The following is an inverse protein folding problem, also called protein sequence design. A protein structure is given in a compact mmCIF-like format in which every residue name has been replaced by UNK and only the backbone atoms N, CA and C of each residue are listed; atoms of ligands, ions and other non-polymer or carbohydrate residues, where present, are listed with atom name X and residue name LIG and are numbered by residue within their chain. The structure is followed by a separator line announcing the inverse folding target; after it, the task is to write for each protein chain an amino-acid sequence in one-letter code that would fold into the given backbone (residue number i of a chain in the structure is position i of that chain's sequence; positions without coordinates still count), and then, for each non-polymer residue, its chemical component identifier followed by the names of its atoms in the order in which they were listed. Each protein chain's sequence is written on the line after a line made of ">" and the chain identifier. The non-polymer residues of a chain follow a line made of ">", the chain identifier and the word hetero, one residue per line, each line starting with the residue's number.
data_IF_075323654358
#
_entry.id   IF_075323654358
#
_cell.length_a   1.000
_cell.length_b   1.000
_cell.length_c   1.000
_cell.angle_alpha   90.00
_cell.angle_beta   90.00
_cell.angle_gamma   90.00
#
_symmetry.space_group_name_H-M   'P 1'
#
loop_
_entity.id
_entity.type
_entity.pdbx_description
1 polymer ?
#
# COMPACT_ATOMS: atom_id res chain seq x y z
N UNK A 1 -6.85 -0.50 -7.25
CA UNK A 1 -6.45 -1.39 -6.54
C UNK A 1 -4.96 -1.92 -6.31
N UNK A 2 -5.23 -2.82 -7.64
CA UNK A 2 -3.57 -3.60 -8.07
C UNK A 2 -2.74 -2.26 -8.03
N UNK A 3 -2.51 -1.17 -8.23
CA UNK A 3 -1.59 -0.50 -8.58
C UNK A 3 -0.76 0.15 -7.30
N UNK A 4 -1.88 0.41 -6.52
CA UNK A 4 -1.92 0.95 -4.79
C UNK A 4 -1.04 -0.04 -3.74
N UNK A 5 -1.50 -0.94 -3.99
CA UNK A 5 -1.24 -2.43 -3.43
C UNK A 5 0.52 -2.58 -3.63
N UNK A 6 0.57 -2.59 -4.96
CA UNK A 6 2.14 -2.61 -5.32
C UNK A 6 2.90 -1.96 -4.75
N UNK A 7 2.27 -0.39 -5.01
CA UNK A 7 3.30 0.75 -4.54
C UNK A 7 3.35 0.45 -3.14
N UNK A 8 2.90 0.12 -1.97
CA UNK A 8 3.02 -0.35 -0.76
C UNK A 8 3.38 -1.38 -0.65
N UNK A 9 3.44 -2.87 -1.16
CA UNK A 9 5.00 -3.75 -1.07
C UNK A 9 6.17 -3.64 -1.25
N UNK A 10 6.24 -2.50 -2.54
CA UNK A 10 7.90 -1.59 -2.90
C UNK A 10 7.80 0.06 -1.71
N UNK A 11 7.30 0.33 -0.54
CA UNK A 11 7.34 1.08 0.01
C UNK A 11 7.96 0.03 1.35
N UNK A 12 7.49 -1.06 1.31
CA UNK A 12 7.41 -1.75 2.24
C UNK A 12 8.54 -3.35 2.01
N UNK A 13 9.24 -3.24 0.87
CA UNK A 13 11.00 -4.01 0.54
C UNK A 13 11.78 -3.03 0.97
N UNK A 14 11.64 -1.68 0.46
CA UNK A 14 12.63 -0.24 0.21
C UNK A 14 12.77 0.26 1.31
N UNK A 15 11.62 0.65 2.61
CA UNK A 15 12.03 1.59 3.32
C UNK A 15 12.00 0.36 5.11
N UNK A 16 13.03 0.77 5.73
CA UNK A 16 13.45 -0.31 6.72
C UNK A 16 12.49 -0.12 7.70
N UNK A 17 11.49 -1.26 8.58
CA UNK A 17 10.97 -1.35 9.22
C UNK A 17 11.05 -1.21 10.59
N UNK A 18 12.48 -1.20 10.89
CA UNK A 18 13.38 -1.26 12.08
C UNK A 18 13.60 0.29 12.09
N UNK A 19 13.59 0.64 13.46
CA UNK A 19 14.05 2.39 13.51
C UNK A 19 15.90 1.54 13.81
N UNK A 20 16.24 2.51 13.21
CA UNK A 20 17.73 2.43 13.43
C UNK A 20 17.97 2.89 15.16
N UNK A 21 19.00 2.09 15.80
CA UNK A 21 18.91 2.53 16.81
C UNK A 21 20.05 3.36 17.10
N UNK A 22 20.14 4.54 17.41
CA UNK A 22 20.49 5.50 16.87
C UNK A 22 20.38 6.28 18.93
N UNK A 23 21.60 6.45 19.63
CA UNK A 23 21.70 7.26 20.62
C UNK A 23 20.95 8.26 21.56
N UNK A 24 20.26 8.77 20.21
CA UNK A 24 18.86 9.42 20.70
C UNK A 24 18.04 8.97 20.69
N UNK A 25 17.93 8.19 20.91
CA UNK A 25 16.03 7.27 20.67
C UNK A 25 15.89 5.91 22.14
N UNK A 26 17.12 6.15 22.58
CA UNK A 26 17.14 4.98 23.68
C UNK A 26 15.90 4.83 24.57
N UNK A 27 15.08 6.09 24.63
CA UNK A 27 13.67 6.15 25.93
C UNK A 27 12.60 5.90 25.20
N UNK A 28 12.76 5.83 23.50
CA UNK A 28 11.07 5.70 22.84
C UNK A 28 10.40 4.33 23.32
N UNK A 29 9.45 4.64 23.93
CA UNK A 29 8.28 3.34 23.38
C UNK A 29 8.17 2.76 22.40
N UNK A 30 7.80 1.60 22.54
CA UNK A 30 7.84 0.57 20.92
C UNK A 30 6.63 1.28 20.56
N UNK A 31 5.88 1.71 20.81
CA UNK A 31 4.62 2.37 20.18
C UNK A 31 4.46 3.55 20.02
N UNK A 32 5.41 4.19 20.37
CA UNK A 32 5.79 5.52 19.77
C UNK A 32 6.57 5.48 18.35
N UNK A 33 7.75 4.43 18.45
CA UNK A 33 8.28 3.79 16.80
C UNK A 33 7.24 3.70 16.26
N UNK A 34 6.19 2.56 16.50
CA UNK A 34 5.60 2.34 15.51
C UNK A 34 4.70 3.44 14.79
N UNK A 35 3.70 4.00 15.68
CA UNK A 35 3.03 5.16 15.35
C UNK A 35 4.01 5.87 14.66
N UNK A 36 5.08 6.27 14.58
CA UNK A 36 5.59 7.15 13.95
C UNK A 36 5.92 6.47 12.70
N UNK A 37 6.36 5.78 12.38
CA UNK A 37 6.26 4.77 11.57
C UNK A 37 5.34 4.57 10.43
N UNK A 38 4.33 4.15 10.81
CA UNK A 38 3.14 3.91 10.61
C UNK A 38 2.55 5.50 9.93
N UNK A 39 2.68 6.32 10.54
CA UNK A 39 1.95 7.70 9.99
C UNK A 39 3.31 8.14 8.57
N UNK A 40 4.06 7.71 8.51
CA UNK A 40 4.84 7.88 7.25
C UNK A 40 5.30 6.89 6.25
N UNK A 41 4.48 5.60 6.49
CA UNK A 41 3.94 4.52 5.42
C UNK A 41 2.30 5.08 5.23
N UNK A 42 1.57 5.62 6.21
CA UNK A 42 -0.04 6.17 5.04
C UNK A 42 0.32 7.13 4.45
N UNK A 43 1.23 8.33 4.87
CA UNK A 43 1.31 9.55 4.32
C UNK A 43 1.91 9.02 2.53
N UNK A 44 3.07 8.77 2.45
CA UNK A 44 3.69 7.82 1.40
C UNK A 44 2.34 7.44 0.61
N UNK A 45 2.01 6.30 0.91
CA UNK A 45 1.22 5.61 0.58
C UNK A 45 0.09 6.44 -0.05
N UNK A 46 -0.62 7.48 0.36
CA UNK A 46 -1.23 8.31 -0.12
C UNK A 46 -0.90 10.04 -0.89
N UNK A 47 0.31 9.69 -1.11
CA UNK A 47 0.88 10.52 -2.22
C UNK A 47 1.24 9.58 -3.63
N UNK A 48 1.52 8.31 -3.37
CA UNK A 48 1.45 7.46 -4.83
C UNK A 48 -0.26 6.95 -4.58
N UNK A 49 -0.86 6.98 -4.14
CA UNK A 49 -2.55 6.90 -4.54
C UNK A 49 -2.93 7.74 -5.36
N UNK A 50 -2.44 9.24 -4.82
CA UNK A 50 -3.14 10.36 -5.36
C UNK A 50 -2.43 10.34 -6.92
N UNK A 51 -0.56 9.98 -7.01
CA UNK A 51 -0.15 10.33 -8.65
C UNK A 51 -0.66 8.98 -9.15
N UNK A 52 -1.08 7.63 -8.79
CA UNK A 52 -1.94 6.49 -9.50
C UNK A 52 -2.98 7.37 -10.11
N UNK A 53 -4.14 8.00 -9.49
CA UNK A 53 -5.21 8.79 -9.67
C UNK A 53 -4.72 9.73 -10.88
N UNK A 54 -4.35 10.22 -10.41
CA UNK A 54 -3.77 11.53 -11.65
C UNK A 54 -3.27 11.15 -13.21
N UNK A 55 -2.20 10.33 -12.72
CA UNK A 55 -1.29 9.41 -13.80
C UNK A 55 -2.59 8.68 -14.52
N UNK A 56 -3.69 8.03 -14.24
CA UNK A 56 -4.69 7.28 -14.81
C UNK A 56 -6.04 7.97 -15.40
N UNK A 57 -5.90 9.57 -15.11
CA UNK A 57 -6.59 10.46 -15.49
C UNK A 57 -5.96 11.36 -16.93
N UNK A 58 -5.15 11.88 -16.40
CA UNK A 58 -4.26 12.68 -17.30
C UNK A 58 -3.58 12.01 -18.39
N UNK A 59 -2.77 11.23 -18.36
CA UNK A 59 -2.16 10.32 -19.30
C UNK A 59 -2.72 9.08 -20.15
N UNK A 60 -3.94 8.62 -19.47
CA UNK A 60 -4.75 7.26 -19.66
C UNK A 60 -5.74 7.81 -20.46
N UNK A 61 -6.03 9.42 -19.78
CA UNK A 61 -7.52 9.70 -20.32
C UNK A 61 -8.49 8.84 -20.26
N UNK A 62 -8.35 7.94 -18.94
CA UNK A 62 -9.90 6.85 -18.61
C UNK A 62 -11.35 8.18 -18.17
N UNK A 63 -12.14 7.67 -18.64
CA UNK A 63 -13.49 8.41 -18.72
C UNK A 63 -14.03 8.28 -17.47
N UNK A 64 -14.03 9.35 -16.36
CA UNK A 64 -13.88 9.15 -14.89
C UNK A 64 -15.24 9.64 -14.94
N UNK A 65 -16.82 9.33 -14.41
CA UNK A 65 -17.99 9.87 -14.55
C UNK A 65 -18.02 10.81 -13.40
N UNK A 66 -17.49 10.50 -11.95
CA UNK A 66 -16.95 11.47 -10.94
C UNK A 66 -15.65 11.08 -10.77
N UNK A 67 -14.87 11.99 -10.76
CA UNK A 67 -13.63 11.97 -10.36
C UNK A 67 -13.10 12.40 -8.85
N UNK A 68 -14.28 12.57 -8.01
CA UNK A 68 -14.72 12.64 -6.97
C UNK A 68 -14.68 11.27 -6.21
N UNK A 69 -15.16 10.56 -6.48
CA UNK A 69 -15.81 9.11 -5.79
C UNK A 69 -14.49 8.22 -5.98
N UNK A 70 -13.57 8.70 -7.57
CA UNK A 70 -12.76 7.66 -8.02
C UNK A 70 -11.43 7.94 -6.71
N UNK A 71 -11.38 9.31 -6.52
CA UNK A 71 -10.31 9.63 -5.33
C UNK A 71 -10.49 9.26 -4.36
N UNK A 72 -11.93 10.05 -3.63
CA UNK A 72 -12.45 8.68 -2.25
C UNK A 72 -11.89 7.22 -2.08
N UNK A 73 -12.62 6.75 -3.23
CA UNK A 73 -12.27 4.65 -3.05
C UNK A 73 -11.02 4.53 -3.20
N UNK A 74 -9.98 5.24 -3.81
CA UNK A 74 -8.65 5.25 -3.87
C UNK A 74 -7.48 5.55 -2.68
N UNK A 75 -8.06 7.21 -1.53
CA UNK A 75 -7.69 6.79 -0.73
C UNK A 75 -8.21 5.78 0.48
N UNK A 76 -9.38 5.48 0.09
CA UNK A 76 -10.12 4.53 1.42
C UNK A 76 -9.00 3.07 1.11
N UNK A 77 -9.05 2.45 -0.09
CA UNK A 77 -8.15 1.56 -0.14
C UNK A 77 -6.67 1.55 -0.02
N UNK A 78 -6.07 2.60 -0.49
CA UNK A 78 -4.78 2.82 0.02
C UNK A 78 -4.52 2.96 1.78
N UNK A 79 -5.11 3.84 2.46
CA UNK A 79 -5.44 3.63 3.98
C UNK A 79 -5.81 1.80 4.28
N UNK A 80 -6.72 1.54 4.28
CA UNK A 80 -6.60 -0.13 4.54
C UNK A 80 -5.55 -1.15 4.09
N UNK A 81 -5.15 -0.24 2.99
CA UNK A 81 -3.96 -1.88 2.44
C UNK A 81 -2.48 -0.97 2.77
N UNK A 82 -2.41 0.18 3.23
CA UNK A 82 -1.18 0.56 4.15
C UNK A 82 -1.21 -0.13 5.37
N UNK A 83 -1.72 -0.05 6.14
CA UNK A 83 -2.25 -0.45 7.26
C UNK A 83 -2.17 -2.43 7.76
N UNK A 84 -2.72 -2.59 6.32
CA UNK A 84 -2.42 -4.23 6.18
C UNK A 84 -1.32 -4.00 6.44
N UNK A 85 -0.55 -3.93 5.20
CA UNK A 85 0.41 -4.42 4.89
C UNK A 85 1.97 -3.67 6.07
N UNK A 86 1.90 -2.78 6.58
CA UNK A 86 2.64 -1.92 7.77
C UNK A 86 2.14 -2.85 8.50
N UNK A 87 1.36 -3.33 9.41
CA UNK A 87 1.28 -4.25 10.76
C UNK A 87 1.57 -5.75 9.94
N UNK A 88 1.50 -6.24 8.99
CA UNK A 88 1.90 -6.94 8.86
C UNK A 88 3.37 -7.40 8.72
N UNK A 89 4.32 -6.50 8.25
CA UNK A 89 5.80 -6.01 7.80
C UNK A 89 6.55 -5.70 9.39
N UNK A 90 5.28 -4.83 10.47
CA UNK A 90 5.74 -4.30 11.80
C UNK A 90 6.20 -6.22 12.53
N UNK A 91 5.22 -6.33 12.78
CA UNK A 91 4.89 -7.76 13.66
C UNK A 91 5.74 -8.89 12.88
N UNK A 92 6.03 -9.33 11.69
CA UNK A 92 6.86 -10.69 11.73
C UNK A 92 8.19 -9.78 11.28
N UNK A 93 8.68 -8.89 10.85
CA UNK A 93 9.92 -8.07 10.39
C UNK A 93 9.99 -8.96 8.75
N UNK A 94 11.20 -9.40 8.72
CA UNK A 94 11.59 -9.71 7.25
C UNK A 94 10.29 -10.65 6.82
N UNK A 95 9.81 -11.87 7.77
CA UNK A 95 9.22 -12.45 7.30
C UNK A 95 7.50 -11.56 7.13
N UNK A 96 7.55 -10.50 7.53
CA UNK A 96 6.25 -9.66 6.96
C UNK A 96 6.21 -9.29 5.36
N UNK A 97 7.92 -8.79 5.44
CA UNK A 97 7.93 -8.47 4.01
C UNK A 97 7.98 -9.51 2.82
N UNK A 98 8.22 -10.63 3.13
CA UNK A 98 7.66 -11.87 1.86
C UNK A 98 6.53 -12.04 1.87
N UNK A 99 5.55 -12.19 3.28
CA UNK A 99 4.14 -12.11 3.06
C UNK A 99 3.47 -10.81 2.30
N UNK A 100 4.03 -9.65 2.43
CA UNK A 100 3.53 -8.55 1.54
C UNK A 100 3.70 -8.82 0.33
N UNK A 101 4.46 -9.52 -0.36
CA UNK A 101 5.08 -9.77 -1.73
C UNK A 101 3.89 -10.97 -2.15
N UNK A 102 4.03 -12.13 -1.20
CA UNK A 102 3.09 -13.01 -1.26
C UNK A 102 1.30 -12.65 -1.39
N UNK A 103 1.32 -11.46 -0.68
CA UNK A 103 -0.12 -10.99 -1.05
C UNK A 103 -0.78 -10.44 -2.34
N UNK A 104 0.59 -9.54 -3.17
CA UNK A 104 0.14 -9.52 -4.43
C UNK A 104 0.21 -10.26 -5.65
N UNK A 105 0.70 -11.85 -5.52
CA UNK A 105 0.20 -12.76 -5.99
C UNK A 105 -0.89 -12.69 -5.84
N UNK A 106 -1.44 -13.11 -4.83
CA UNK A 106 -2.69 -13.57 -4.19
C UNK A 106 -4.06 -12.64 -4.97
N UNK A 107 -4.19 -11.24 -4.87
CA UNK A 107 -4.77 -9.84 -5.19
C UNK A 107 -4.69 -9.98 -7.13
N UNK A 108 -3.52 -10.47 -7.86
CA UNK A 108 -3.17 -10.79 -9.28
C UNK A 108 -4.34 -11.66 -9.42
N UNK A 109 -4.53 -12.88 -8.47
CA UNK A 109 -5.83 -14.13 -8.58
C UNK A 109 -7.14 -13.31 -8.60
N UNK A 110 -7.22 -12.85 -7.27
CA UNK A 110 -8.67 -12.58 -7.12
C UNK A 110 -9.26 -10.89 -7.87
N UNK A 111 -8.07 -10.80 -8.47
CA UNK A 111 -8.68 -9.43 -9.38
C UNK A 111 -9.73 -9.24 -10.29
N UNK A 112 -10.01 -10.35 -10.67
CA UNK A 112 -10.16 -11.59 -12.01
C UNK A 112 -10.04 -10.72 -13.11
N UNK A 113 -8.97 -10.33 -13.42
CA UNK A 113 -8.37 -9.19 -14.62
C UNK A 113 -7.83 -10.60 -15.67
N UNK A 114 -7.67 -11.80 -15.31
CA UNK A 114 -7.11 -13.01 -15.70
C UNK A 114 -7.74 -13.57 -16.65
N UNK A 115 -9.49 -13.34 -16.27
CA UNK A 115 -10.49 -14.12 -17.10
C UNK A 115 -11.19 -13.33 -17.85
N UNK A 116 -11.09 -13.16 -19.73
CA UNK A 116 -12.30 -12.49 -19.87
C UNK A 116 -13.34 -13.21 -19.86
N UNK A 117 -14.23 -12.35 -19.31
CA UNK A 117 -15.88 -12.85 -19.33
C UNK A 117 -16.16 -13.92 -20.09
N UNK A 118 -15.51 -13.64 -21.31
CA UNK A 118 -16.08 -14.45 -22.25
C UNK A 118 -15.79 -16.21 -21.76
N UNK A 119 -15.17 -16.46 -20.72
CA UNK A 119 -14.98 -18.25 -20.57
C UNK A 119 -15.73 -18.25 -19.35
N UNK A 120 -16.44 -17.92 -18.84
CA UNK A 120 -17.70 -17.77 -17.84
C UNK A 120 -18.23 -19.10 -18.70
N UNK A 121 -18.50 -20.51 -18.61
CA UNK A 121 -19.69 -21.32 -19.14
C UNK A 121 -20.61 -21.31 -18.53
#
# INVERSE_FOLDING_TARGET
>A
ALSIWVGCAMLVAVLHTSVPKYHKFANLKPREEYIGKMLLYNTLSMIQTMVIILSAVFILRIHVESLFLMVMIGVVSSLTFSVIVYTMASVFGNLGKALAIMMVAFQLAGSGAIYPVQLDP
#
